data_IF_439958146775
#
_entry.id   IF_439958146775
#
_cell.length_a   1.000
_cell.length_b   1.000
_cell.length_c   1.000
_cell.angle_alpha   90.00
_cell.angle_beta   90.00
_cell.angle_gamma   90.00
#
_symmetry.space_group_name_H-M   'P 1'
#
loop_
_entity.id
_entity.type
_entity.pdbx_description
1 polymer ?
#
# COMPACT_ATOMS: atom_id res chain seq x y z
N UNK A 1 -13.03 16.56 -5.31
CA UNK A 1 -13.69 14.92 -4.93
C UNK A 1 -12.79 14.48 -3.34
N UNK A 2 -13.54 14.37 -2.03
CA UNK A 2 -12.85 14.07 -1.35
C UNK A 2 -12.21 12.79 -1.32
N UNK A 3 -10.91 12.32 -0.56
CA UNK A 3 -10.26 11.60 -0.97
C UNK A 3 -10.90 10.74 0.23
N UNK A 4 -10.92 9.27 0.06
CA UNK A 4 -11.51 8.15 0.36
C UNK A 4 -10.64 8.11 2.12
N UNK A 5 -9.53 8.07 1.81
CA UNK A 5 -8.35 8.17 2.75
C UNK A 5 -8.05 9.58 2.80
N UNK A 6 -6.89 10.06 4.29
CA UNK A 6 -6.64 10.93 4.27
C UNK A 6 -5.08 10.76 4.09
N UNK A 7 -4.12 11.79 4.06
CA UNK A 7 -2.80 11.65 3.72
C UNK A 7 -1.82 10.46 4.45
N UNK A 8 -2.21 11.13 6.00
CA UNK A 8 -1.68 9.88 7.33
C UNK A 8 -2.14 8.77 6.99
N UNK A 9 -3.79 8.39 6.58
CA UNK A 9 -3.52 6.97 6.15
C UNK A 9 -2.80 6.18 5.10
N UNK A 10 -2.77 7.04 4.45
CA UNK A 10 -2.31 6.90 3.06
C UNK A 10 -0.78 6.34 3.39
N UNK A 11 0.23 7.28 4.35
CA UNK A 11 1.56 7.36 4.43
C UNK A 11 1.60 6.29 5.94
N UNK A 12 0.56 5.65 6.52
CA UNK A 12 0.73 4.55 7.01
C UNK A 12 0.55 3.11 6.24
N UNK A 13 -0.51 3.15 5.66
CA UNK A 13 -0.27 2.14 4.63
C UNK A 13 0.78 1.82 3.51
N UNK A 14 1.70 3.02 3.22
CA UNK A 14 2.76 2.82 2.81
C UNK A 14 4.05 2.21 3.66
N UNK A 15 3.96 2.56 4.74
CA UNK A 15 4.82 2.05 5.83
C UNK A 15 4.82 0.78 6.19
N UNK A 16 3.12 0.28 6.34
CA UNK A 16 3.20 -1.09 6.58
C UNK A 16 3.39 -2.37 5.62
N UNK A 17 3.26 -1.36 4.38
CA UNK A 17 3.35 -2.07 2.78
C UNK A 17 5.01 -2.45 2.96
N UNK A 18 5.74 -1.34 3.32
CA UNK A 18 7.48 -1.42 3.58
C UNK A 18 7.87 -2.87 4.62
N UNK A 19 6.84 -2.32 5.91
CA UNK A 19 7.03 -3.72 6.61
C UNK A 19 6.82 -5.29 5.84
N UNK A 20 5.88 -5.46 5.00
CA UNK A 20 5.48 -6.41 4.52
C UNK A 20 6.73 -6.92 3.60
N UNK A 21 6.68 -6.74 2.87
CA UNK A 21 7.97 -6.31 1.92
C UNK A 21 9.05 -6.73 2.48
N UNK A 22 9.77 -6.49 3.64
CA UNK A 22 10.66 -6.80 3.88
C UNK A 22 10.77 -7.97 4.81
N UNK A 23 9.20 -8.09 5.52
CA UNK A 23 9.33 -9.55 5.97
C UNK A 23 9.53 -10.43 4.97
N UNK A 24 8.87 -10.56 4.36
CA UNK A 24 9.03 -11.67 2.69
C UNK A 24 10.10 -12.15 2.27
N UNK A 25 10.83 -10.70 2.06
CA UNK A 25 12.77 -10.69 1.97
C UNK A 25 13.11 -11.49 2.66
N UNK A 26 12.90 -11.32 4.07
CA UNK A 26 13.71 -11.36 4.74
C UNK A 26 13.78 -12.76 5.26
N UNK A 27 12.28 -13.47 4.92
CA UNK A 27 12.10 -14.85 5.81
C UNK A 27 11.63 -15.32 4.29
N UNK A 28 11.91 -15.82 3.62
CA UNK A 28 11.27 -16.25 2.31
C UNK A 28 11.03 -17.89 2.29
N UNK A 29 11.27 -18.34 2.96
CA UNK A 29 11.32 -19.95 3.41
C UNK A 29 10.93 -20.20 4.43
N UNK A 30 10.21 -19.07 5.13
CA UNK A 30 9.83 -19.64 6.92
C UNK A 30 8.27 -19.41 6.70
N UNK A 31 7.81 -19.26 5.07
CA UNK A 31 6.42 -19.23 5.37
C UNK A 31 5.59 -19.91 4.35
N UNK A 32 4.23 -20.89 4.42
CA UNK A 32 3.71 -21.62 3.81
C UNK A 32 3.02 -20.85 2.61
N UNK A 33 2.64 -21.60 1.42
CA UNK A 33 2.79 -20.86 0.49
C UNK A 33 0.89 -20.26 0.95
N UNK A 34 0.29 -20.67 1.27
CA UNK A 34 -1.07 -20.17 1.68
C UNK A 34 -0.63 -18.70 2.15
N UNK A 35 0.03 -18.54 3.18
CA UNK A 35 0.49 -17.48 4.10
C UNK A 35 1.01 -16.66 3.35
N UNK A 36 1.94 -17.22 2.13
CA UNK A 36 2.24 -16.04 1.16
C UNK A 36 1.09 -15.45 0.48
N UNK A 37 0.47 -16.26 0.04
CA UNK A 37 -0.76 -15.59 -1.09
C UNK A 37 -1.52 -14.44 -0.09
N UNK A 38 -2.11 -15.28 0.92
CA UNK A 38 -2.49 -14.16 2.15
C UNK A 38 -1.26 -12.80 2.72
N UNK A 39 -0.62 -12.68 2.76
CA UNK A 39 0.25 -11.19 2.89
C UNK A 39 0.64 -10.78 1.31
N UNK A 40 0.80 -11.51 0.28
CA UNK A 40 0.70 -10.69 -0.45
C UNK A 40 -0.64 -9.96 -1.44
N UNK A 41 -1.63 -10.99 -0.78
CA UNK A 41 -3.09 -10.24 -1.28
C UNK A 41 -3.45 -9.14 -0.39
N UNK A 42 -2.77 -8.87 0.98
CA UNK A 42 -2.60 -8.32 2.16
C UNK A 42 -2.12 -7.15 1.38
N UNK A 43 -0.37 -6.98 0.94
CA UNK A 43 0.53 -6.10 0.04
C UNK A 43 -0.36 -5.28 -1.12
N UNK A 44 -1.27 -6.04 -1.73
CA UNK A 44 -1.32 -5.67 -2.84
C UNK A 44 -2.68 -4.41 -2.62
N UNK A 45 -3.45 -5.10 -1.77
CA UNK A 45 -4.48 -3.62 -1.08
C UNK A 45 -4.05 -2.72 -0.46
N UNK A 46 -3.09 -2.57 0.38
CA UNK A 46 -2.49 -1.57 0.75
C UNK A 46 -1.47 -0.46 -0.17
N UNK A 47 -1.04 -1.23 -1.14
CA UNK A 47 -0.49 -0.22 -2.15
C UNK A 47 -1.63 -0.14 -3.32
N UNK A 48 -2.24 -0.92 -3.58
CA UNK A 48 -3.62 -0.36 -4.20
C UNK A 48 -3.94 1.28 -3.88
N UNK A 49 -4.42 1.24 -2.61
CA UNK A 49 -4.96 1.77 -2.13
C UNK A 49 -4.25 3.46 -1.57
N UNK A 50 -2.90 3.56 -1.68
CA UNK A 50 -1.85 4.36 -1.48
C UNK A 50 -1.55 5.21 -2.84
N UNK A 51 -1.69 3.80 -4.09
CA UNK A 51 -1.71 4.10 -5.59
C UNK A 51 -2.65 4.71 -5.75
N UNK A 52 -4.10 4.56 -5.48
CA UNK A 52 -4.97 5.03 -6.21
C UNK A 52 -5.46 6.80 -5.41
N UNK A 53 -5.38 6.89 -4.15
CA UNK A 53 -4.86 8.11 -3.04
C UNK A 53 -4.06 9.34 -3.96
N UNK A 54 -2.87 8.83 -3.85
CA UNK A 54 -1.50 9.37 -4.81
C UNK A 54 -1.78 10.03 -6.43
N UNK A 55 -2.40 8.90 -6.97
CA UNK A 55 -3.00 9.79 -8.51
C UNK A 55 -4.41 10.44 -8.30
N UNK A 56 -5.15 10.40 -7.39
CA UNK A 56 -6.12 11.42 -6.96
C UNK A 56 -5.47 12.87 -6.55
N UNK A 57 -4.64 12.24 -5.65
CA UNK A 57 -3.88 13.99 -5.24
C UNK A 57 -3.00 14.62 -6.18
N UNK A 58 -2.74 13.94 -6.99
CA UNK A 58 -1.41 14.48 -8.21
C UNK A 58 -2.10 15.40 -9.38
N UNK A 59 -3.49 14.78 -9.52
CA UNK A 59 -4.69 15.02 -10.44
C UNK A 59 -5.40 16.23 -9.64
N UNK A 60 -5.52 16.55 -8.36
CA UNK A 60 -6.20 18.22 -8.11
C UNK A 60 -4.97 18.97 -7.62
N UNK A 61 -3.53 18.18 -7.66
CA UNK A 61 -2.84 19.10 -7.39
C UNK A 61 -2.38 20.28 -8.80
N UNK A 62 -2.80 18.86 -9.89
CA UNK A 62 -2.68 19.90 -11.66
C UNK A 62 -3.78 20.36 -11.80
N UNK A 63 -4.73 19.94 -11.37
CA UNK A 63 -6.11 21.17 -11.41
C UNK A 63 -6.61 22.59 -10.77
N UNK A 64 -5.35 22.51 -9.58
CA UNK A 64 -5.41 23.72 -8.67
C UNK A 64 -4.40 24.54 -9.33
N UNK A 65 -3.22 24.34 -10.67
CA UNK A 65 -2.11 25.35 -10.68
C UNK A 65 -2.81 25.96 -12.27
#
# INVERSE_FOLDING_TARGET
MSHEITLEQAAEMAHQSEIIARLIESHPHQMQDCEIIAIVSLLSRLTGSVTAWLIEELAQREASR
#
